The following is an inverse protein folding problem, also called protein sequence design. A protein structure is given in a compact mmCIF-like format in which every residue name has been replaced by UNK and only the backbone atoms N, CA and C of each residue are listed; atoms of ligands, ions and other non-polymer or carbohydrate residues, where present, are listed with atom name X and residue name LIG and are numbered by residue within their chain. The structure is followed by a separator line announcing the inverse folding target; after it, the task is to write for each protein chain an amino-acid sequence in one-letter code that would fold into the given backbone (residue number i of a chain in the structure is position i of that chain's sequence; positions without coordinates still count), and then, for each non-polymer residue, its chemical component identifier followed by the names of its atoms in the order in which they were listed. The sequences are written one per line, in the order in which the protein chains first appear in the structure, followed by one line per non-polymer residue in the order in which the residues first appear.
data_IF_273596946144
#
_entry.id   IF_273596946144
#
_cell.length_a   1.000
_cell.length_b   1.000
_cell.length_c   1.000
_cell.angle_alpha   90.00
_cell.angle_beta   90.00
_cell.angle_gamma   90.00
#
_symmetry.space_group_name_H-M   'P 1'
#
loop_
_entity.id
_entity.type
_entity.pdbx_description
1 polymer ?
#
# COMPACT_ATOMS: atom_id res chain seq x y z
N UNK A 1 0.85 9.18 36.71
CA UNK A 1 -0.17 8.08 36.57
C UNK A 1 -0.23 6.71 35.87
N UNK A 2 0.38 5.99 35.98
CA UNK A 2 0.73 4.80 35.13
C UNK A 2 -0.73 4.06 35.13
N UNK A 3 -0.93 3.70 33.75
CA UNK A 3 -1.83 2.88 33.29
C UNK A 3 -1.87 1.09 34.33
N UNK A 4 -2.58 0.90 34.93
CA UNK A 4 -2.53 -0.24 35.75
C UNK A 4 -3.02 -1.41 34.60
N UNK A 5 -1.73 -2.42 33.62
CA UNK A 5 -1.78 -3.07 33.19
C UNK A 5 -3.02 -4.79 33.63
N UNK A 6 -3.94 -4.78 33.19
CA UNK A 6 -4.77 -5.50 33.83
C UNK A 6 -4.21 -7.06 32.99
N UNK A 7 -4.51 -8.15 34.08
CA UNK A 7 -4.62 -9.46 33.03
C UNK A 7 -5.30 -9.66 31.96
N UNK A 8 -5.27 -9.84 30.87
CA UNK A 8 -6.17 -9.93 29.90
C UNK A 8 -6.69 -11.55 29.90
N UNK A 9 -8.26 -11.87 30.46
CA UNK A 9 -8.90 -12.07 31.39
C UNK A 9 -8.75 -13.97 30.48
N UNK A 10 -8.48 -15.34 30.85
CA UNK A 10 -8.35 -16.28 29.97
C UNK A 10 -9.71 -16.70 29.37
N UNK A 11 -10.97 -16.37 29.27
CA UNK A 11 -12.46 -16.47 28.39
C UNK A 11 -12.20 -15.00 27.53
N UNK A 12 -11.50 -14.22 27.17
CA UNK A 12 -11.59 -13.64 26.20
C UNK A 12 -11.70 -13.89 24.85
N UNK A 13 -12.55 -14.09 24.21
CA UNK A 13 -12.68 -13.74 22.78
C UNK A 13 -11.41 -13.97 21.68
N UNK A 14 -10.67 -14.43 21.05
CA UNK A 14 -9.16 -14.60 20.31
C UNK A 14 -9.90 -13.08 19.01
N UNK A 15 -8.76 -12.13 19.58
CA UNK A 15 -9.53 -10.87 19.09
C UNK A 15 -8.77 -11.06 17.59
N UNK A 16 -9.88 -10.87 16.80
CA UNK A 16 -9.74 -11.46 15.29
C UNK A 16 -8.42 -10.61 14.57
N UNK A 17 -8.02 -11.79 14.04
CA UNK A 17 -7.04 -11.65 12.81
C UNK A 17 -6.92 -9.98 12.17
N UNK A 18 -6.50 -9.04 12.25
CA UNK A 18 -7.04 -8.13 11.04
C UNK A 18 -5.86 -8.43 10.15
N UNK A 19 -6.53 -8.45 9.25
CA UNK A 19 -5.39 -8.86 7.94
C UNK A 19 -4.51 -7.44 7.40
N UNK A 20 -5.02 -6.74 7.20
CA UNK A 20 -4.39 -5.48 7.14
C UNK A 20 -2.86 -4.93 7.97
N UNK A 21 -3.00 -5.03 8.94
CA UNK A 21 -1.95 -5.72 10.39
C UNK A 21 -1.06 -6.64 10.33
N UNK A 22 -1.53 -7.71 9.66
CA UNK A 22 -1.00 -9.60 9.94
C UNK A 22 -0.41 -9.49 8.45
N UNK A 23 -0.58 -8.60 7.54
CA UNK A 23 0.08 -8.46 6.27
C UNK A 23 0.79 -6.97 5.32
N UNK A 24 0.59 -6.24 6.66
CA UNK A 24 1.31 -5.15 6.49
C UNK A 24 0.54 -3.86 5.81
N UNK A 25 -0.60 -4.63 5.37
CA UNK A 25 -1.19 -3.37 4.41
C UNK A 25 -1.30 -4.01 3.04
N UNK A 26 -0.34 -4.69 2.79
CA UNK A 26 -0.43 -5.44 1.10
C UNK A 26 -1.79 -5.95 1.29
N UNK A 27 -2.12 -6.19 0.04
CA UNK A 27 -3.05 -6.74 -1.00
C UNK A 27 -2.90 -7.20 -2.24
N UNK A 28 -3.16 -7.98 -2.85
CA UNK A 28 -3.42 -8.36 -3.99
C UNK A 28 -4.48 -7.70 -5.10
N UNK A 29 -4.21 -7.09 -6.23
CA UNK A 29 -5.84 -6.27 -6.88
C UNK A 29 -5.15 -6.55 -8.73
N UNK A 30 -5.77 -7.20 -9.03
CA UNK A 30 -6.67 -7.70 -10.38
C UNK A 30 -7.01 -6.62 -11.17
N UNK A 31 -6.47 -6.37 -12.34
CA UNK A 31 -6.89 -5.40 -13.45
C UNK A 31 -6.89 -5.61 -14.70
N UNK A 32 -6.94 -4.79 -15.92
CA UNK A 32 -7.17 -5.01 -16.98
C UNK A 32 -5.45 -4.49 -17.62
N UNK A 33 -4.85 -4.42 -16.74
CA UNK A 33 -3.23 -3.97 -16.82
C UNK A 33 -2.35 -5.40 -15.91
N UNK A 34 -3.03 -6.59 -15.98
CA UNK A 34 -2.57 -7.27 -14.68
C UNK A 34 -3.08 -7.20 -13.51
N UNK A 35 -2.33 -8.43 -12.84
CA UNK A 35 -2.00 -8.87 -11.18
C UNK A 35 -1.20 -7.88 -10.71
N UNK A 36 -1.49 -7.31 -9.93
CA UNK A 36 -0.48 -6.33 -8.59
C UNK A 36 -0.86 -6.37 -7.29
N UNK A 37 0.24 -6.51 -6.57
CA UNK A 37 0.39 -6.30 -5.38
C UNK A 37 0.76 -5.42 -4.50
N UNK A 38 -0.46 -4.48 -3.93
CA UNK A 38 -0.55 -3.22 -3.60
C UNK A 38 -0.32 -3.14 -2.16
N UNK A 39 0.31 -2.00 -1.34
CA UNK A 39 0.85 -1.69 -0.05
C UNK A 39 0.44 -0.21 0.15
N UNK A 40 -0.14 -0.49 1.84
CA UNK A 40 -0.65 1.12 1.81
C UNK A 40 0.44 1.51 2.92
N UNK A 41 0.98 2.75 2.64
CA UNK A 41 1.84 2.92 3.66
C UNK A 41 1.41 4.17 4.19
N UNK A 42 1.51 4.40 5.35
CA UNK A 42 1.11 6.06 6.15
C UNK A 42 2.12 7.19 5.97
N UNK A 43 3.36 6.76 5.43
CA UNK A 43 4.41 7.92 5.14
C UNK A 43 5.75 7.28 4.78
N UNK A 44 6.40 7.82 4.14
CA UNK A 44 7.72 8.04 3.90
C UNK A 44 8.53 9.04 3.97
N UNK A 45 10.23 8.62 4.39
CA UNK A 45 11.11 9.94 4.54
C UNK A 45 11.32 10.25 3.27
N UNK A 46 11.03 9.72 2.27
CA UNK A 46 11.24 10.49 1.00
C UNK A 46 10.35 10.48 0.05
N UNK A 47 10.49 11.65 -0.84
CA UNK A 47 9.65 11.98 -1.84
C UNK A 47 9.70 10.75 -3.16
N UNK A 48 8.46 10.83 -3.99
CA UNK A 48 8.80 9.76 -5.01
C UNK A 48 7.75 10.25 -5.76
N UNK A 49 7.91 10.15 -7.48
CA UNK A 49 6.88 10.42 -8.46
C UNK A 49 6.28 9.32 -8.93
N UNK A 50 4.73 10.26 -8.81
CA UNK A 50 3.93 9.34 -9.19
C UNK A 50 3.61 9.01 -10.56
N UNK A 51 3.12 8.07 -11.27
CA UNK A 51 3.24 7.40 -12.47
C UNK A 51 1.99 7.81 -13.65
N UNK A 52 1.15 8.08 -12.25
CA UNK A 52 -0.28 8.19 -12.84
C UNK A 52 -0.56 9.58 -12.96
N UNK A 53 0.22 10.96 -12.51
CA UNK A 53 0.03 12.09 -12.59
C UNK A 53 1.19 12.49 -12.69
N UNK A 54 2.35 12.53 -12.47
CA UNK A 54 3.38 12.91 -12.85
C UNK A 54 3.96 13.41 -11.61
N UNK A 55 3.61 13.92 -10.84
CA UNK A 55 3.37 14.71 -9.32
C UNK A 55 4.37 14.14 -8.54
N UNK A 56 5.02 14.61 -7.84
CA UNK A 56 5.51 14.23 -6.37
C UNK A 56 4.48 13.82 -5.10
N UNK A 57 4.76 12.83 -4.88
CA UNK A 57 4.43 11.93 -3.34
C UNK A 57 5.21 12.67 -2.33
N UNK A 58 4.53 13.92 -1.91
CA UNK A 58 5.52 14.23 -0.49
C UNK A 58 6.07 13.41 0.62
N UNK A 59 7.15 13.85 0.90
CA UNK A 59 7.50 13.06 2.12
C UNK A 59 6.73 12.84 3.65
N UNK A 60 6.41 11.83 4.06
CA UNK A 60 5.03 11.87 5.23
C UNK A 60 3.69 11.87 4.69
N UNK A 61 3.49 12.06 3.14
CA UNK A 61 2.28 11.71 2.58
C UNK A 61 1.76 10.03 2.29
N UNK A 62 0.21 9.58 3.15
CA UNK A 62 0.04 8.56 3.05
C UNK A 62 -0.28 8.09 1.39
N UNK A 63 0.46 7.04 0.91
CA UNK A 63 0.10 6.76 -0.31
C UNK A 63 0.19 5.37 -0.89
N UNK A 64 0.25 4.52 -2.03
CA UNK A 64 0.05 3.30 -1.92
C UNK A 64 1.32 3.20 -2.41
N UNK A 65 2.35 2.00 -2.39
CA UNK A 65 3.18 1.17 -3.42
C UNK A 65 2.45 -0.27 -4.10
N UNK A 66 3.00 0.01 -5.23
CA UNK A 66 2.00 -1.23 -6.03
C UNK A 66 3.46 -1.58 -6.99
N UNK A 67 3.26 -2.73 -7.51
CA UNK A 67 4.77 -3.85 -7.97
C UNK A 67 3.58 -4.73 -9.03
N UNK A 68 3.85 -4.95 -10.19
CA UNK A 68 3.41 -6.50 -10.54
C UNK A 68 3.90 -7.55 -10.23
N UNK A 69 3.01 -8.57 -9.56
CA UNK A 69 2.73 -10.16 -9.40
C UNK A 69 3.53 -10.98 -10.74
N UNK A 70 3.02 -10.69 -11.62
CA UNK A 70 3.05 -11.88 -13.07
C UNK A 70 4.53 -11.42 -13.66
N UNK A 71 5.51 -10.76 -12.64
CA UNK A 71 7.19 -10.51 -13.19
C UNK A 71 7.29 -12.30 -13.49
N UNK A 72 7.92 -13.15 -14.78
CA UNK A 72 8.13 -14.50 -15.16
C UNK A 72 9.50 -14.65 -14.03
N UNK A 73 9.93 -13.55 -12.65
CA UNK A 73 11.07 -13.79 -12.13
C UNK A 73 10.72 -14.00 -10.72
N UNK A 74 9.45 -14.26 -10.21
CA UNK A 74 9.07 -13.57 -9.10
C UNK A 74 9.25 -12.31 -8.46
N UNK A 75 8.65 -12.42 -7.19
CA UNK A 75 8.34 -10.62 -6.54
C UNK A 75 9.49 -9.29 -6.92
N UNK A 76 9.32 -8.69 -8.21
CA UNK A 76 10.07 -7.96 -8.45
C UNK A 76 9.87 -6.63 -7.49
N UNK A 77 10.45 -6.76 -6.36
CA UNK A 77 10.98 -5.95 -5.25
C UNK A 77 11.48 -4.75 -6.22
N UNK A 78 12.43 -4.77 -7.35
CA UNK A 78 12.48 -3.90 -7.68
C UNK A 78 11.68 -3.06 -8.64
N UNK A 79 10.65 -2.96 -9.04
CA UNK A 79 9.86 -2.48 -9.57
C UNK A 79 8.16 -1.77 -8.79
N UNK A 80 8.97 -1.51 -7.27
CA UNK A 80 8.16 -0.62 -6.66
C UNK A 80 7.47 0.95 -7.39
N UNK A 81 6.18 0.90 -7.38
CA UNK A 81 5.98 2.19 -7.78
C UNK A 81 5.40 2.60 -6.64
N UNK A 82 5.10 4.23 -6.31
CA UNK A 82 4.70 4.66 -5.58
C UNK A 82 4.08 5.02 -6.36
N UNK A 83 2.31 5.64 -6.12
CA UNK A 83 1.37 6.00 -6.42
C UNK A 83 0.62 7.06 -5.06
N UNK A 84 -0.39 8.44 -5.64
CA UNK A 84 -1.02 8.64 -4.69
C UNK A 84 -2.37 7.75 -4.38
N UNK A 85 -3.02 7.89 -3.87
CA UNK A 85 -3.99 6.40 -2.88
C UNK A 85 -5.18 7.19 -4.59
N UNK A 86 -5.93 8.22 -4.70
CA UNK A 86 -6.92 8.27 -5.77
C UNK A 86 -6.28 8.43 -7.18
N UNK A 87 -4.72 8.39 -7.17
CA UNK A 87 -3.95 8.21 -8.47
C UNK A 87 -4.29 6.43 -8.97
N UNK A 88 -4.28 5.61 -7.62
CA UNK A 88 -3.99 4.05 -7.65
C UNK A 88 -5.33 4.00 -8.09
N UNK A 89 -6.62 3.96 -7.29
CA UNK A 89 -7.86 4.25 -7.66
C UNK A 89 -8.26 4.50 -8.88
N UNK A 90 -7.60 5.17 -9.60
CA UNK A 90 -7.88 5.41 -10.96
C UNK A 90 -7.13 5.43 -12.03
N UNK A 91 -5.84 3.98 -11.76
CA UNK A 91 -5.30 3.49 -12.43
C UNK A 91 -5.47 3.38 -14.05
N UNK A 92 -6.80 2.64 -14.20
CA UNK A 92 -6.82 2.42 -15.52
C UNK A 92 -7.21 3.28 -16.34
N UNK A 93 -7.73 4.81 -15.94
CA UNK A 93 -7.93 5.57 -16.77
C UNK A 93 -7.02 6.64 -16.63
N UNK A 94 -6.50 6.75 -15.81
CA UNK A 94 -5.65 8.33 -15.54
C UNK A 94 -4.32 7.38 -16.36
N UNK A 95 -3.67 8.16 -17.52
CA UNK A 95 -2.17 8.56 -17.66
C UNK A 95 -1.77 9.95 -17.66
N UNK A 96 -0.69 10.14 -17.04
CA UNK A 96 0.25 11.54 -17.33
C UNK A 96 -0.79 12.01 -18.15
N UNK A 97 -1.58 13.19 -18.07
CA UNK A 97 -1.82 13.87 -18.82
C UNK A 97 -0.67 14.85 -19.71
N UNK A 98 -0.58 14.24 -20.62
CA UNK A 98 0.62 15.19 -21.75
C UNK A 98 0.09 16.72 -21.37
N UNK A 99 0.69 17.50 -21.21
CA UNK A 99 0.91 18.91 -21.52
C UNK A 99 1.97 19.36 -22.60
#
# INVERSE_FOLDING_TARGET
MGRRSTKRPYGAEHVELDVDRATGGRRSESGADGEWTVQQVRGSDREYRCPGCDQLVSAGTAHVVAWRTDGLFGEALDDRRHWHTSCWQARARRGPTRR
#
